data_IF_361098264548
#
_entry.id   IF_361098264548
#
_cell.length_a   1.000
_cell.length_b   1.000
_cell.length_c   1.000
_cell.angle_alpha   90.00
_cell.angle_beta   90.00
_cell.angle_gamma   90.00
#
_symmetry.space_group_name_H-M   'P 1'
#
loop_
_entity.id
_entity.type
_entity.pdbx_description
1 polymer ?
#
# COMPACT_ATOMS: atom_id res chain seq x y z
N UNK A 1 19.81 16.80 2.34
CA UNK A 1 18.47 17.45 2.42
C UNK A 1 17.41 16.36 1.97
N UNK A 2 16.93 15.41 3.08
CA UNK A 2 15.92 14.29 2.54
C UNK A 2 14.52 15.16 2.21
N UNK A 3 14.23 15.24 1.21
CA UNK A 3 13.66 15.54 0.06
C UNK A 3 12.15 14.78 0.86
N UNK A 4 11.03 15.49 1.79
CA UNK A 4 10.13 15.07 2.15
C UNK A 4 9.16 15.34 1.09
N UNK A 5 8.97 13.72 0.10
CA UNK A 5 7.99 14.18 -0.73
C UNK A 5 7.08 13.77 0.12
N UNK A 6 5.91 14.39 0.54
CA UNK A 6 4.86 13.96 0.83
C UNK A 6 3.30 13.53 -0.15
N UNK A 7 3.22 12.36 0.00
CA UNK A 7 2.26 11.76 -0.86
C UNK A 7 0.94 12.13 -0.49
N UNK A 8 0.32 13.35 -1.38
CA UNK A 8 -1.02 13.01 -1.22
C UNK A 8 -2.34 12.49 -2.02
N UNK A 9 -3.08 12.19 -1.96
CA UNK A 9 -4.02 11.00 -2.19
C UNK A 9 -5.72 12.56 -2.25
N UNK A 10 -6.08 12.23 -3.17
CA UNK A 10 -7.70 12.97 -2.94
C UNK A 10 -8.74 12.39 -2.32
N UNK A 11 -9.47 12.53 -1.53
CA UNK A 11 -10.82 12.12 -0.87
C UNK A 11 -11.82 11.15 -1.87
N UNK A 12 -11.89 11.78 -2.94
CA UNK A 12 -12.70 11.26 -3.96
C UNK A 12 -11.72 10.96 -5.08
N UNK A 13 -11.97 10.06 -5.74
CA UNK A 13 -11.47 9.73 -6.82
C UNK A 13 -12.48 8.80 -8.49
N UNK A 14 -12.69 9.63 -9.49
CA UNK A 14 -13.34 8.38 -10.34
C UNK A 14 -12.64 7.60 -10.58
N UNK A 15 -13.64 6.21 -10.54
CA UNK A 15 -12.68 4.97 -11.06
C UNK A 15 -13.65 4.10 -11.62
N UNK A 16 -13.43 2.90 -12.47
CA UNK A 16 -13.75 1.96 -12.91
C UNK A 16 -14.51 1.18 -11.42
N UNK A 17 -15.78 0.71 -11.20
CA UNK A 17 -16.30 0.09 -10.39
C UNK A 17 -16.74 -1.32 -11.34
N UNK A 18 -15.68 -2.44 -10.37
CA UNK A 18 -16.25 -3.97 -10.64
C UNK A 18 -17.23 -4.90 -10.49
N UNK A 19 -18.77 -3.77 -9.76
CA UNK A 19 -19.34 -4.37 -9.32
C UNK A 19 -20.54 -4.48 -10.42
N UNK A 20 -21.55 -5.41 -10.62
CA UNK A 20 -21.85 -6.30 -11.97
C UNK A 20 -22.87 -5.15 -12.06
N UNK A 21 -23.63 -4.67 -10.96
CA UNK A 21 -24.21 -3.44 -11.38
C UNK A 21 -24.13 -2.06 -12.04
N UNK A 22 -22.75 -2.00 -11.48
CA UNK A 22 -21.93 -0.30 -12.17
C UNK A 22 -21.81 -0.60 -13.15
N UNK A 23 -20.37 -1.26 -13.47
CA UNK A 23 -19.82 -1.92 -14.61
C UNK A 23 -19.22 -0.45 -15.56
N UNK A 24 -19.23 0.86 -14.52
CA UNK A 24 -18.75 2.11 -15.03
C UNK A 24 -17.82 2.88 -13.98
N UNK A 25 -16.85 3.98 -15.10
CA UNK A 25 -16.51 4.73 -13.93
C UNK A 25 -17.34 5.31 -12.85
N UNK A 26 -17.17 5.36 -11.23
CA UNK A 26 -17.97 5.93 -10.61
C UNK A 26 -16.88 6.81 -9.63
N UNK A 27 -17.87 7.91 -8.86
CA UNK A 27 -17.05 8.48 -7.83
C UNK A 27 -17.07 7.32 -6.80
N UNK A 28 -15.70 7.52 -6.19
CA UNK A 28 -15.90 6.80 -4.95
C UNK A 28 -15.06 7.49 -3.67
N UNK A 29 -14.96 6.72 -2.66
CA UNK A 29 -14.87 7.58 -1.53
C UNK A 29 -13.10 6.99 -1.35
N UNK A 30 -12.32 7.27 -1.44
CA UNK A 30 -10.85 6.93 -0.61
C UNK A 30 -10.57 6.74 0.61
N UNK A 31 -10.58 6.28 1.20
CA UNK A 31 -10.51 6.22 2.51
C UNK A 31 -8.79 5.17 2.86
N UNK A 32 -8.04 5.41 3.81
CA UNK A 32 -6.55 4.22 3.77
C UNK A 32 -7.34 2.88 4.78
N UNK A 33 -6.66 1.61 4.28
CA UNK A 33 -6.83 0.43 5.04
C UNK A 33 -6.57 0.57 6.56
N UNK A 34 -7.42 -0.10 7.19
CA UNK A 34 -6.81 -0.17 8.60
C UNK A 34 -6.72 -1.73 8.84
N UNK A 35 -5.88 -2.41 9.44
CA UNK A 35 -5.93 -3.46 9.70
C UNK A 35 -7.31 -4.06 11.05
N UNK A 36 -8.26 -4.48 10.81
CA UNK A 36 -9.11 -4.76 11.69
C UNK A 36 -8.47 -5.73 13.15
N UNK A 37 -9.25 -6.15 14.32
CA UNK A 37 -8.84 -7.11 15.41
C UNK A 37 -8.44 -7.96 14.83
N UNK A 38 -7.85 -8.88 15.22
CA UNK A 38 -7.36 -10.60 14.95
C UNK A 38 -8.47 -11.52 15.61
N UNK A 39 -9.40 -12.19 14.48
CA UNK A 39 -10.70 -12.87 15.31
C UNK A 39 -10.07 -14.30 16.01
N UNK A 40 -10.55 -14.57 16.80
CA UNK A 40 -10.03 -16.32 17.93
C UNK A 40 -10.69 -17.01 17.31
N UNK A 41 -11.50 -16.96 16.53
CA UNK A 41 -12.30 -18.43 15.66
C UNK A 41 -11.48 -18.88 14.95
N UNK A 42 -10.46 -17.74 14.33
CA UNK A 42 -9.87 -18.55 13.24
C UNK A 42 -9.06 -19.59 13.35
N UNK A 43 -9.14 -20.78 12.43
CA UNK A 43 -8.69 -22.10 12.35
C UNK A 43 -6.81 -21.95 12.86
N UNK A 44 -5.89 -20.81 12.65
CA UNK A 44 -4.82 -20.83 13.08
C UNK A 44 -4.82 -20.48 14.19
N UNK A 45 -5.61 -19.49 14.83
CA UNK A 45 -5.31 -18.64 16.03
C UNK A 45 -6.22 -20.19 17.36
N UNK A 46 -6.65 -20.86 16.80
CA UNK A 46 -7.39 -22.49 17.58
C UNK A 46 -6.45 -23.31 17.48
N UNK A 47 -5.71 -23.57 16.97
CA UNK A 47 -4.15 -24.05 16.70
C UNK A 47 -3.24 -23.76 17.41
N UNK A 48 -2.78 -22.46 17.43
CA UNK A 48 -2.02 -21.99 18.23
C UNK A 48 -2.42 -21.98 19.55
N UNK A 49 -3.65 -21.36 19.83
CA UNK A 49 -3.79 -21.54 21.22
C UNK A 49 -3.84 -22.72 22.21
N UNK A 50 -4.35 -24.14 21.44
CA UNK A 50 -4.29 -25.17 21.84
C UNK A 50 -2.66 -25.61 22.10
N UNK A 51 -1.93 -25.50 20.73
CA UNK A 51 -0.34 -25.28 21.04
C UNK A 51 0.20 -25.31 22.40
N UNK A 52 -0.14 -23.61 22.85
CA UNK A 52 0.41 -22.93 23.70
C UNK A 52 -0.14 -23.33 24.84
N UNK A 53 -0.86 -24.40 25.14
CA UNK A 53 -1.73 -24.62 26.63
C UNK A 53 -0.75 -25.84 27.14
N UNK A 54 -0.51 -25.89 28.51
CA UNK A 54 0.60 -26.53 28.91
C UNK A 54 1.87 -26.42 29.62
N UNK A 55 3.00 -26.78 29.60
CA UNK A 55 3.94 -26.62 29.86
C UNK A 55 4.88 -26.79 28.88
N UNK A 56 6.18 -25.85 28.59
CA UNK A 56 6.78 -25.83 27.56
C UNK A 56 7.54 -24.36 26.90
N UNK A 57 6.43 -23.65 27.48
CA UNK A 57 6.67 -22.25 27.18
C UNK A 57 6.50 -22.09 25.96
N UNK A 58 7.07 -20.87 24.77
CA UNK A 58 6.92 -20.47 23.60
C UNK A 58 6.69 -21.14 22.15
N UNK A 59 5.74 -21.76 21.80
CA UNK A 59 5.70 -22.88 20.83
C UNK A 59 6.09 -22.54 19.17
N UNK A 60 6.04 -21.46 19.14
CA UNK A 60 6.04 -21.06 17.82
C UNK A 60 7.03 -19.93 17.93
N UNK A 61 8.55 -19.55 16.83
CA UNK A 61 8.91 -18.89 16.67
C UNK A 61 8.45 -16.79 16.56
N UNK A 62 9.03 -16.07 17.55
CA UNK A 62 8.94 -14.88 17.37
C UNK A 62 9.61 -14.18 16.58
N UNK A 63 9.66 -13.41 15.40
CA UNK A 63 10.38 -12.61 14.74
C UNK A 63 10.65 -10.76 15.48
N UNK A 64 11.97 -11.07 15.54
CA UNK A 64 12.66 -9.85 16.29
C UNK A 64 13.25 -8.69 15.28
N UNK A 65 13.86 -9.64 13.96
CA UNK A 65 15.23 -8.65 13.04
C UNK A 65 13.94 -7.76 12.63
N UNK A 66 13.35 -6.53 12.40
CA UNK A 66 12.90 -6.31 11.55
C UNK A 66 13.40 -5.10 11.39
N UNK A 67 13.60 -5.29 9.61
CA UNK A 67 14.51 -4.23 8.77
C UNK A 67 13.73 -3.55 8.67
N UNK A 68 12.22 -3.38 8.16
CA UNK A 68 11.47 -2.27 7.25
C UNK A 68 10.81 -1.51 8.43
N UNK A 69 11.02 -0.09 8.23
CA UNK A 69 10.52 0.83 8.99
C UNK A 69 9.08 1.37 8.63
N UNK A 70 8.59 1.59 7.38
CA UNK A 70 7.51 1.60 6.71
C UNK A 70 6.60 0.49 6.20
N UNK A 71 5.40 0.61 5.87
CA UNK A 71 4.18 -0.29 5.39
C UNK A 71 3.86 0.28 4.12
N UNK A 72 3.49 -0.43 2.88
CA UNK A 72 2.57 -0.59 2.25
C UNK A 72 1.46 -0.13 2.27
N UNK A 73 1.34 1.26 2.19
CA UNK A 73 -0.11 2.22 2.26
C UNK A 73 -0.98 1.46 0.99
N UNK A 74 -2.25 0.86 1.70
CA UNK A 74 -3.53 0.32 0.87
C UNK A 74 -4.72 1.43 0.80
N UNK A 75 -4.97 1.47 -0.05
CA UNK A 75 -6.68 2.82 0.15
C UNK A 75 -7.38 1.60 -0.14
N UNK A 76 -8.55 1.96 0.41
CA UNK A 76 -9.96 1.32 0.34
C UNK A 76 -11.07 2.21 -0.66
N UNK A 77 -11.23 1.95 -1.44
CA UNK A 77 -12.09 2.75 -2.78
C UNK A 77 -13.16 1.81 -2.10
N UNK A 78 -14.47 3.17 -2.10
CA UNK A 78 -16.00 2.68 -1.87
C UNK A 78 -16.88 3.37 -2.86
N UNK A 79 -17.44 2.63 -3.46
CA UNK A 79 -18.67 2.97 -4.82
C UNK A 79 -19.61 3.83 -4.30
N UNK A 80 -19.80 5.30 -4.57
CA UNK A 80 -21.10 5.77 -3.97
C UNK A 80 -22.38 4.95 -4.31
N UNK A 81 -22.24 4.37 -5.10
CA UNK A 81 -23.73 4.10 -6.15
C UNK A 81 -23.50 2.76 -5.43
N UNK A 82 -23.32 1.74 -5.71
CA UNK A 82 -23.57 0.06 -5.18
C UNK A 82 -22.75 -0.34 -3.93
N UNK A 83 -21.72 0.51 -3.38
CA UNK A 83 -21.52 0.45 -1.78
C UNK A 83 -20.03 -0.67 -1.97
N UNK A 84 -19.85 -0.76 -3.01
CA UNK A 84 -18.99 -2.03 -3.58
C UNK A 84 -17.49 -1.67 -2.99
N UNK A 85 -16.36 -2.50 -2.26
CA UNK A 85 -15.27 -1.99 -1.79
C UNK A 85 -13.98 -2.56 -2.79
N UNK A 86 -13.01 -1.63 -2.82
CA UNK A 86 -11.89 -2.59 -3.55
C UNK A 86 -11.35 -1.74 -2.94
N UNK A 87 -9.70 -2.70 -3.12
CA UNK A 87 -8.21 -2.78 -2.23
C UNK A 87 -7.19 -2.46 -3.21
N UNK A 88 -7.01 -1.59 -3.23
CA UNK A 88 -5.41 -0.80 -3.87
C UNK A 88 -4.45 -0.33 -3.24
N UNK A 89 -2.99 -0.90 -3.58
CA UNK A 89 -2.11 -0.22 -2.63
C UNK A 89 -1.77 0.63 -3.94
N UNK A 90 -0.80 1.80 -3.11
CA UNK A 90 -0.46 2.67 -3.94
C UNK A 90 0.70 2.14 -4.77
N UNK A 91 1.24 2.59 -6.24
CA UNK A 91 2.03 2.32 -7.11
C UNK A 91 2.10 3.87 -7.26
N UNK A 92 3.69 4.09 -6.07
CA UNK A 92 4.13 4.98 -6.60
C UNK A 92 5.12 4.53 -7.81
N UNK A 93 5.17 5.38 -8.66
CA UNK A 93 6.20 4.88 -9.69
C UNK A 93 7.19 6.01 -9.04
N UNK A 94 8.26 5.10 -9.25
CA UNK A 94 9.57 6.55 -9.28
C UNK A 94 9.78 7.28 -10.50
N UNK A 95 10.01 8.48 -10.89
CA UNK A 95 9.86 8.88 -11.94
C UNK A 95 11.75 9.94 -10.97
N UNK A 96 12.70 8.33 -10.90
CA UNK A 96 13.70 8.76 -11.03
C UNK A 96 13.81 9.71 -12.24
N UNK A 97 14.60 10.57 -11.62
CA UNK A 97 15.11 11.64 -13.43
C UNK A 97 16.32 10.29 -13.78
N UNK A 98 15.84 10.03 -14.75
CA UNK A 98 17.36 9.22 -15.82
C UNK A 98 18.01 10.35 -16.31
N UNK A 99 19.08 10.78 -15.42
CA UNK A 99 20.13 11.46 -15.47
C UNK A 99 21.30 10.70 -14.88
N UNK A 100 21.18 9.36 -14.71
CA UNK A 100 22.44 8.77 -14.29
C UNK A 100 22.35 7.30 -14.73
N UNK A 101 22.39 7.08 -16.11
CA UNK A 101 22.87 6.17 -16.77
C UNK A 101 23.97 6.28 -17.57
N UNK A 102 25.19 6.53 -16.83
CA UNK A 102 26.69 6.56 -17.49
C UNK A 102 27.56 5.54 -16.35
N UNK A 103 27.81 4.58 -17.37
CA UNK A 103 28.41 3.43 -16.59
C UNK A 103 27.44 2.41 -15.78
N UNK A 104 27.74 1.22 -16.57
CA UNK A 104 27.42 0.18 -16.43
C UNK A 104 27.28 -1.28 -17.76
N UNK A 105 28.18 -1.85 -18.13
CA UNK A 105 28.11 -2.63 -19.18
C UNK A 105 26.95 -4.04 -19.24
N UNK A 106 26.78 -4.31 -20.14
CA UNK A 106 25.63 -5.46 -20.40
C UNK A 106 26.16 -6.82 -20.36
N UNK A 107 25.98 -7.63 -19.44
CA UNK A 107 25.35 -8.82 -19.74
C UNK A 107 24.55 -9.34 -19.46
N UNK A 108 23.96 -10.62 -20.21
CA UNK A 108 22.51 -10.87 -21.17
C UNK A 108 22.64 -12.20 -20.07
N UNK A 109 21.20 -12.51 -19.28
CA UNK A 109 20.54 -13.71 -18.93
C UNK A 109 19.30 -13.49 -18.97
N UNK A 110 18.27 -14.27 -19.55
CA UNK A 110 17.02 -14.37 -20.19
C UNK A 110 16.02 -14.78 -18.96
N UNK A 111 15.54 -14.04 -18.14
CA UNK A 111 14.20 -14.44 -17.46
C UNK A 111 13.80 -13.38 -17.47
N UNK A 112 12.11 -13.63 -18.23
CA UNK A 112 11.01 -12.85 -17.78
C UNK A 112 10.71 -12.50 -16.25
N UNK A 113 10.84 -11.04 -16.51
CA UNK A 113 10.61 -9.84 -15.46
C UNK A 113 9.85 -10.12 -15.56
N UNK A 114 8.91 -10.66 -14.90
CA UNK A 114 7.51 -10.30 -14.16
C UNK A 114 7.35 -9.13 -13.42
N UNK A 115 7.46 -7.82 -14.27
CA UNK A 115 8.08 -6.53 -13.19
C UNK A 115 7.19 -6.28 -12.53
N UNK A 116 7.27 -6.75 -11.23
CA UNK A 116 6.77 -6.26 -9.95
C UNK A 116 7.52 -4.93 -10.00
N UNK A 117 6.56 -4.45 -10.04
CA UNK A 117 5.50 -2.61 -9.67
C UNK A 117 5.66 -2.50 -8.17
N UNK A 118 7.57 -2.80 -7.83
CA UNK A 118 7.79 -2.71 -6.20
C UNK A 118 6.74 -1.32 -5.61
N UNK A 119 5.46 -1.85 -5.18
CA UNK A 119 4.47 -0.35 -4.76
C UNK A 119 5.39 -0.09 -3.79
N UNK A 120 5.59 0.74 -4.06
CA UNK A 120 6.33 1.99 -3.40
C UNK A 120 5.96 2.79 -2.19
N UNK A 121 6.62 2.50 -0.83
CA UNK A 121 6.46 2.58 0.33
C UNK A 121 6.41 4.21 0.87
N UNK A 122 5.53 4.75 1.20
CA UNK A 122 6.18 6.04 1.73
C UNK A 122 6.34 6.40 2.85
N UNK A 123 7.02 7.23 3.63
CA UNK A 123 7.03 7.67 5.11
C UNK A 123 5.48 8.38 5.33
N UNK A 124 5.41 9.65 4.76
CA UNK A 124 4.47 10.74 4.81
C UNK A 124 3.41 10.56 3.88
N UNK A 125 2.24 10.15 4.15
CA UNK A 125 0.77 9.89 3.51
C UNK A 125 -0.20 10.79 4.19
N UNK A 126 -0.86 11.38 3.35
CA UNK A 126 -2.11 12.11 3.62
C UNK A 126 -3.75 11.92 2.62
N UNK A 127 -4.51 11.79 3.06
CA UNK A 127 -5.80 11.83 2.47
C UNK A 127 -6.72 13.27 2.00
N UNK A 128 -6.46 13.96 0.71
CA UNK A 128 -7.35 15.24 0.79
C UNK A 128 -6.17 16.70 1.57
N UNK A 129 -5.01 16.50 1.87
CA UNK A 129 -4.45 17.56 2.07
C UNK A 129 -4.62 18.62 0.65
N UNK A 130 -4.32 19.95 1.15
CA UNK A 130 -4.62 21.11 -0.09
C UNK A 130 -3.39 20.63 -1.09
N UNK A 131 -4.15 21.30 -2.33
CA UNK A 131 -3.52 20.98 -3.61
C UNK A 131 -2.52 22.33 -3.27
N UNK A 132 -0.99 21.96 -3.49
CA UNK A 132 -0.30 23.06 -3.48
C UNK A 132 -0.60 24.21 -4.79
N UNK A 133 -0.21 25.48 -4.76
CA UNK A 133 -0.36 26.45 -5.06
C UNK A 133 0.84 26.49 -6.27
N UNK A 134 0.09 26.97 -7.53
CA UNK A 134 1.28 27.47 -8.36
C UNK A 134 1.99 28.50 -7.87
N UNK A 135 3.33 28.46 -7.51
CA UNK A 135 4.42 29.07 -7.68
C UNK A 135 4.32 30.32 -6.56
N UNK A 136 3.39 30.07 -5.45
CA UNK A 136 3.12 31.26 -4.27
C UNK A 136 4.63 31.55 -3.91
N UNK A 137 5.24 32.62 -3.54
CA UNK A 137 6.59 32.98 -2.65
C UNK A 137 6.32 32.25 -1.47
N UNK A 138 7.67 31.90 -0.72
CA UNK A 138 7.96 31.33 0.21
C UNK A 138 7.79 32.03 1.38
N UNK A 139 6.78 32.74 1.69
CA UNK A 139 6.57 33.49 3.06
C UNK A 139 5.15 32.95 3.97
#
# INVERSE_FOLDING_TARGET
MVSNLQVNVPKTKKTYCKSKECKKHTLHKVTQYKKGKDSLAAQGKRRYDRKQSGYGGQTKPVFHKKAKTTKKIVLRLQCQGCKHVSQHPIKVCALLHASALMHLSPTRANGASIAIFSLQRCKHFEIGGDKKGKGTSLF
#
